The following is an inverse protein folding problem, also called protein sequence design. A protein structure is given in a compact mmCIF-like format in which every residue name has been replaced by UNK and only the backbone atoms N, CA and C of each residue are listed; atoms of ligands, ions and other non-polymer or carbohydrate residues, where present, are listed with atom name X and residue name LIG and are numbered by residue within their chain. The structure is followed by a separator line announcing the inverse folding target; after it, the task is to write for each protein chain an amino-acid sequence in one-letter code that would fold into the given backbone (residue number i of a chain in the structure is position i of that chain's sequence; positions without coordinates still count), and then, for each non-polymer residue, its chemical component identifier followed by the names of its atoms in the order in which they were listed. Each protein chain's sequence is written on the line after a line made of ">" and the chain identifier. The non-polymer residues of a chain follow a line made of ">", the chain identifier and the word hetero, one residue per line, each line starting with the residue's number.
data_IF_416719040321
#
_entry.id   IF_416719040321
#
_cell.length_a   1.000
_cell.length_b   1.000
_cell.length_c   1.000
_cell.angle_alpha   90.00
_cell.angle_beta   90.00
_cell.angle_gamma   90.00
#
_symmetry.space_group_name_H-M   'P 1'
#
loop_
_entity.id
_entity.type
_entity.pdbx_description
1 polymer ?
#
# COMPACT_ATOMS: atom_id res chain seq x y z
N UNK A 1 -7.10 -30.21 4.55
CA UNK A 1 -6.08 -29.94 5.62
C UNK A 1 -6.42 -28.58 6.34
N UNK A 2 -6.33 -28.75 7.36
CA UNK A 2 -7.56 -27.54 8.18
C UNK A 2 -5.93 -26.42 8.88
N UNK A 3 -6.15 -25.61 8.61
CA UNK A 3 -5.00 -24.64 9.42
C UNK A 3 -6.18 -24.10 10.27
N UNK A 4 -5.66 -24.54 11.87
CA UNK A 4 -6.32 -23.99 12.84
C UNK A 4 -5.62 -22.84 13.42
N UNK A 5 -6.42 -21.85 13.77
CA UNK A 5 -6.19 -20.50 14.06
C UNK A 5 -4.46 -20.28 14.99
N UNK A 6 -4.32 -21.56 15.52
CA UNK A 6 -3.11 -21.68 16.42
C UNK A 6 -1.66 -21.50 15.43
N UNK A 7 -1.79 -22.17 14.53
CA UNK A 7 -1.06 -23.06 13.67
C UNK A 7 -0.69 -20.86 12.62
N UNK A 8 -1.44 -20.23 12.58
CA UNK A 8 -1.35 -18.76 12.50
C UNK A 8 0.34 -18.42 12.29
N UNK A 9 0.17 -18.30 14.00
CA UNK A 9 1.36 -17.53 14.88
C UNK A 9 2.69 -18.47 14.94
N UNK A 10 2.54 -19.71 13.80
CA UNK A 10 3.54 -20.28 13.67
C UNK A 10 4.30 -19.81 12.70
N UNK A 11 4.45 -18.96 11.80
CA UNK A 11 4.85 -18.03 10.57
C UNK A 11 5.07 -16.98 10.67
N UNK A 12 5.01 -16.47 12.13
CA UNK A 12 5.36 -14.95 12.14
C UNK A 12 5.90 -15.03 13.61
N UNK A 13 7.07 -14.07 13.82
CA UNK A 13 7.86 -13.97 14.56
C UNK A 13 7.06 -13.24 15.67
N UNK A 14 5.49 -13.26 16.25
CA UNK A 14 4.92 -12.11 17.33
C UNK A 14 4.02 -13.69 17.58
N UNK A 15 3.46 -13.10 18.90
CA UNK A 15 2.79 -13.90 19.59
C UNK A 15 1.09 -13.50 19.67
N UNK A 16 0.04 -14.32 19.87
CA UNK A 16 -0.99 -13.95 19.84
C UNK A 16 -1.30 -12.44 20.66
N UNK A 17 -1.32 -12.49 21.95
CA UNK A 17 -1.31 -11.25 22.62
C UNK A 17 -0.54 -10.52 21.95
N UNK A 18 0.79 -10.09 21.56
CA UNK A 18 1.49 -9.28 20.95
C UNK A 18 1.12 -8.31 19.72
N UNK A 19 0.28 -9.50 18.91
CA UNK A 19 -0.44 -9.03 17.59
C UNK A 19 -1.78 -8.27 17.92
N UNK A 20 -2.28 -8.64 19.38
CA UNK A 20 -3.24 -7.58 19.36
C UNK A 20 -3.60 -6.55 20.19
N UNK A 21 -1.91 -6.68 21.13
CA UNK A 21 -1.54 -5.35 21.49
C UNK A 21 -1.25 -4.03 20.13
N UNK A 22 -0.52 -4.73 19.21
CA UNK A 22 0.05 -3.90 17.97
C UNK A 22 -1.37 -3.42 17.31
N UNK A 23 -2.37 -4.17 16.98
CA UNK A 23 -3.65 -4.03 16.13
C UNK A 23 -4.61 -2.84 16.90
N UNK A 24 -4.48 -3.00 18.67
CA UNK A 24 -5.41 -2.36 19.34
C UNK A 24 -4.38 -1.18 19.40
N UNK A 25 -2.94 -0.79 18.83
CA UNK A 25 -2.46 0.38 19.33
C UNK A 25 -2.59 1.62 17.95
N UNK A 26 -2.39 2.75 17.99
CA UNK A 26 -2.51 3.61 17.42
C UNK A 26 -1.54 4.11 16.00
N UNK A 27 -1.94 4.00 14.92
CA UNK A 27 -0.78 4.49 14.17
C UNK A 27 -0.27 5.98 14.21
N UNK A 28 0.49 6.02 13.30
CA UNK A 28 1.04 7.35 13.61
C UNK A 28 0.39 7.99 12.47
N UNK A 29 -0.22 9.13 12.96
CA UNK A 29 -0.95 9.88 12.27
C UNK A 29 -1.01 10.33 10.65
N UNK A 30 0.83 10.87 10.26
CA UNK A 30 1.19 11.46 9.07
C UNK A 30 1.30 9.83 8.12
N UNK A 31 1.89 8.97 8.54
CA UNK A 31 1.67 7.16 8.06
C UNK A 31 0.25 7.25 7.56
N UNK A 32 -0.81 7.32 8.40
CA UNK A 32 -1.78 7.14 7.66
C UNK A 32 -2.92 7.97 7.11
N UNK A 33 -2.17 9.13 7.24
CA UNK A 33 -2.79 10.69 5.74
C UNK A 33 -2.24 10.32 4.85
N UNK A 34 -0.88 9.39 4.70
CA UNK A 34 0.00 9.34 3.40
C UNK A 34 -0.65 8.72 2.96
N UNK A 35 -0.97 7.20 3.78
CA UNK A 35 -1.84 5.99 3.12
C UNK A 35 -2.91 6.78 2.29
N UNK A 36 -3.51 7.41 3.06
CA UNK A 36 -5.05 7.76 2.68
C UNK A 36 -5.05 8.69 1.43
N UNK A 37 -4.32 9.12 1.55
CA UNK A 37 -3.72 9.99 0.29
C UNK A 37 -3.62 9.36 -1.63
N UNK A 38 -2.74 8.41 -1.08
CA UNK A 38 -1.94 7.60 -1.98
C UNK A 38 -2.99 6.85 -2.59
N UNK A 39 -3.79 6.14 -1.83
CA UNK A 39 -4.77 4.93 -2.55
C UNK A 39 -6.08 5.90 -2.50
N UNK A 40 -6.35 7.07 -2.53
CA UNK A 40 -7.56 8.09 -2.89
C UNK A 40 -6.82 8.52 -4.35
N UNK A 41 -5.60 9.32 -4.24
CA UNK A 41 -5.31 9.43 -5.45
C UNK A 41 -4.71 8.22 -6.74
N UNK A 42 -4.91 7.23 -6.22
CA UNK A 42 -3.83 6.02 -6.98
C UNK A 42 -2.50 6.37 -7.65
N UNK A 43 -1.95 7.10 -6.75
CA UNK A 43 -0.43 7.25 -6.80
C UNK A 43 0.64 6.78 -5.89
N UNK A 44 1.29 5.97 -6.58
CA UNK A 44 2.11 4.72 -5.44
C UNK A 44 2.81 5.78 -4.27
N UNK A 45 2.41 4.70 -3.16
CA UNK A 45 3.21 5.37 -1.76
C UNK A 45 4.43 5.07 -2.01
N UNK A 46 5.61 5.64 -2.28
CA UNK A 46 6.90 5.26 -2.28
C UNK A 46 7.81 6.34 -2.93
N UNK A 47 9.18 6.50 -3.17
CA UNK A 47 10.10 6.82 -3.86
C UNK A 47 10.24 6.82 -5.01
N UNK A 48 10.11 7.80 -5.73
CA UNK A 48 10.20 7.72 -7.17
C UNK A 48 11.25 6.54 -7.84
N UNK A 49 12.59 6.68 -7.19
CA UNK A 49 13.33 5.71 -7.32
C UNK A 49 12.90 4.25 -6.94
N UNK A 50 12.18 4.58 -6.01
CA UNK A 50 11.23 2.66 -5.46
C UNK A 50 10.63 2.48 -6.58
N UNK A 51 9.54 3.06 -6.83
CA UNK A 51 8.79 2.81 -8.31
C UNK A 51 9.07 2.37 -9.46
N UNK A 52 10.09 3.17 -9.66
CA UNK A 52 10.83 2.99 -11.01
C UNK A 52 12.02 1.27 -11.39
N UNK A 53 12.38 1.20 -10.13
CA UNK A 53 12.97 0.03 -10.18
C UNK A 53 11.96 -1.13 -9.98
N UNK A 54 10.44 -0.88 -9.33
CA UNK A 54 9.14 -1.87 -9.83
C UNK A 54 8.70 -2.06 -10.39
N UNK A 55 8.91 -1.09 -11.60
CA UNK A 55 8.37 -0.72 -13.50
C UNK A 55 9.49 -1.24 -13.74
N UNK A 56 10.89 -1.03 -13.70
CA UNK A 56 12.16 -2.46 -14.24
C UNK A 56 11.60 -3.44 -14.64
N UNK A 57 11.34 -3.90 -12.90
CA UNK A 57 11.20 -5.49 -13.00
C UNK A 57 10.22 -5.97 -13.45
N UNK A 58 8.53 -5.39 -13.27
CA UNK A 58 7.63 -6.20 -13.79
C UNK A 58 7.17 -5.56 -15.27
N UNK A 59 7.82 -4.62 -15.89
CA UNK A 59 7.77 -4.53 -17.50
C UNK A 59 6.45 -4.14 -17.28
N UNK A 60 6.09 -2.86 -16.01
CA UNK A 60 4.52 -2.62 -16.40
C UNK A 60 4.82 -0.87 -15.43
N UNK A 61 4.04 -0.06 -16.08
CA UNK A 61 3.78 1.63 -16.01
C UNK A 61 2.99 1.04 -14.41
N UNK A 62 3.76 2.00 -13.25
CA UNK A 62 2.73 2.21 -11.70
C UNK A 62 2.74 3.81 -11.50
N UNK A 63 3.32 4.45 -12.04
CA UNK A 63 3.64 6.22 -11.86
C UNK A 63 2.68 6.67 -13.03
N UNK A 64 2.11 7.58 -12.30
CA UNK A 64 0.45 8.23 -12.99
C UNK A 64 1.13 9.17 -14.26
N UNK A 65 0.44 8.82 -15.23
CA UNK A 65 1.09 8.95 -17.12
C UNK A 65 0.38 10.71 -16.52
N UNK A 66 0.67 11.30 -18.05
CA UNK A 66 0.34 12.96 -17.90
C UNK A 66 -0.78 12.89 -18.19
N UNK A 67 -1.63 13.74 -18.37
CA UNK A 67 -3.18 13.95 -18.54
C UNK A 67 -2.89 14.18 -20.25
N UNK A 68 -3.96 13.24 -20.59
CA UNK A 68 -4.37 12.97 -21.88
C UNK A 68 -4.66 14.32 -23.03
N UNK A 69 -5.03 14.47 -23.63
CA UNK A 69 -5.78 15.12 -24.53
C UNK A 69 -6.69 16.18 -24.21
N UNK A 70 -7.22 17.35 -23.17
CA UNK A 70 -8.24 17.83 -22.97
C UNK A 70 -9.57 17.41 -24.25
N UNK A 71 -10.86 17.12 -23.36
CA UNK A 71 -12.13 17.07 -23.97
C UNK A 71 -12.31 18.27 -24.76
N UNK A 72 -12.88 18.40 -25.91
CA UNK A 72 -13.40 19.64 -26.66
C UNK A 72 -14.39 20.07 -25.24
N UNK A 73 -14.44 21.19 -24.77
CA UNK A 73 -15.61 21.62 -24.49
C UNK A 73 -16.55 22.20 -25.39
N UNK A 74 -17.74 21.70 -24.97
CA UNK A 74 -18.85 21.87 -25.41
C UNK A 74 -19.20 23.26 -25.66
N UNK A 75 -19.44 23.73 -26.77
CA UNK A 75 -19.90 25.55 -26.75
C UNK A 75 -21.17 25.03 -26.25
#
# INVERSE_FOLDING_TARGET
>A
MFFKLGDLFRLTDMSSESWKQYIDSREEEKAVEAMRRHTFTGRPLGTIKFVNNLEEKFGRRLLALPKGRPRETPK
#
